data_IF_115438323574
#
_entry.id   IF_115438323574
#
_cell.length_a   1.000
_cell.length_b   1.000
_cell.length_c   1.000
_cell.angle_alpha   90.00
_cell.angle_beta   90.00
_cell.angle_gamma   90.00
#
_symmetry.space_group_name_H-M   'P 1'
#
loop_
_entity.id
_entity.type
_entity.pdbx_description
1 polymer ?
#
# COMPACT_ATOMS: atom_id res chain seq x y z
N UNK A 1 26.42 -11.27 -1.04
CA UNK A 1 27.21 -9.75 -1.78
C UNK A 1 26.02 -9.19 -2.01
N UNK A 2 26.10 -7.73 -1.64
CA UNK A 2 25.71 -6.49 -1.44
C UNK A 2 24.00 -6.79 -1.69
N UNK A 3 23.78 -5.87 -0.94
CA UNK A 3 22.27 -5.24 -1.04
C UNK A 3 21.80 -4.63 -2.20
N UNK A 4 20.72 -5.39 -2.67
CA UNK A 4 20.40 -4.85 -4.30
C UNK A 4 20.04 -3.37 -4.32
N UNK A 5 20.78 -2.45 -5.14
CA UNK A 5 20.62 -1.31 -5.11
C UNK A 5 19.41 -0.60 -4.78
N UNK A 6 19.07 -0.13 -4.04
CA UNK A 6 17.73 0.86 -3.90
C UNK A 6 18.00 1.93 -4.39
N UNK A 7 17.82 1.76 -5.92
CA UNK A 7 18.45 3.14 -6.82
C UNK A 7 17.19 3.04 -7.20
N UNK A 8 15.84 2.59 -7.66
CA UNK A 8 14.78 2.96 -7.96
C UNK A 8 13.77 3.13 -7.55
N UNK A 9 13.74 3.67 -5.95
CA UNK A 9 12.49 3.50 -4.98
C UNK A 9 11.48 4.25 -5.39
N UNK A 10 10.67 3.76 -6.65
CA UNK A 10 9.54 4.71 -7.15
C UNK A 10 8.07 4.71 -6.53
N UNK A 11 7.62 5.18 -6.67
CA UNK A 11 6.52 5.36 -5.73
C UNK A 11 5.81 4.19 -5.98
N UNK A 12 6.10 3.07 -7.01
CA UNK A 12 4.92 1.91 -7.54
C UNK A 12 5.68 1.20 -6.26
N UNK A 13 7.10 1.24 -6.17
CA UNK A 13 8.17 0.02 -5.33
C UNK A 13 7.22 0.21 -3.78
N UNK A 14 7.62 1.59 -3.39
CA UNK A 14 6.94 1.69 -2.59
C UNK A 14 5.40 1.23 -1.97
N UNK A 15 4.92 1.64 -2.87
CA UNK A 15 3.08 1.09 -2.85
C UNK A 15 3.45 -0.74 -2.87
N UNK A 16 3.93 -1.02 -3.48
CA UNK A 16 3.68 -2.45 -3.60
C UNK A 16 4.77 -2.92 -1.95
N UNK A 17 5.69 -2.62 -1.14
CA UNK A 17 6.14 -2.89 -0.43
C UNK A 17 5.35 -2.69 0.59
N UNK A 18 4.59 -1.39 0.79
CA UNK A 18 3.41 -0.92 1.72
C UNK A 18 2.21 -2.28 2.01
N UNK A 19 1.55 -2.65 0.34
CA UNK A 19 0.68 -3.56 0.13
C UNK A 19 1.33 -4.69 0.52
N UNK A 20 2.54 -5.96 0.29
CA UNK A 20 2.96 -6.93 0.74
C UNK A 20 3.03 -6.67 2.06
N UNK A 21 3.06 -5.64 2.47
CA UNK A 21 3.64 -5.70 4.10
C UNK A 21 1.99 -5.66 5.13
N UNK A 22 0.84 -5.00 4.62
CA UNK A 22 -0.38 -5.33 5.08
C UNK A 22 -0.80 -6.48 4.71
N UNK A 23 -1.27 -7.62 3.37
CA UNK A 23 -0.84 -8.47 3.54
C UNK A 23 -0.87 -9.37 4.28
N UNK A 24 0.58 -9.27 4.59
CA UNK A 24 1.40 -10.49 5.40
C UNK A 24 0.25 -10.24 6.98
N UNK A 25 0.22 -9.23 7.20
CA UNK A 25 -0.49 -9.17 8.36
C UNK A 25 -1.58 -9.58 8.31
N UNK A 26 -2.25 -9.49 7.38
CA UNK A 26 -3.36 -10.50 7.38
C UNK A 26 -4.69 -9.27 7.48
N UNK A 27 -5.91 -9.78 7.70
CA UNK A 27 -7.41 -9.04 7.49
C UNK A 27 -7.69 -7.89 8.01
N UNK A 28 -7.44 -8.00 9.36
CA UNK A 28 -7.60 -6.69 10.02
C UNK A 28 -6.67 -5.46 9.45
N UNK A 29 -5.59 -5.34 9.03
CA UNK A 29 -4.71 -4.67 8.59
C UNK A 29 -4.86 -3.95 7.43
N UNK A 30 -5.40 -5.00 6.45
CA UNK A 30 -6.06 -4.81 5.52
C UNK A 30 -7.85 -4.03 5.64
N UNK A 31 -8.30 -4.22 6.64
CA UNK A 31 -9.43 -3.06 6.65
C UNK A 31 -9.08 -1.97 7.28
N UNK A 32 -7.95 -1.80 7.81
CA UNK A 32 -7.07 -0.71 8.38
C UNK A 32 -6.56 0.40 7.41
N UNK A 33 -5.89 -0.47 6.44
CA UNK A 33 -5.19 0.53 5.35
C UNK A 33 -6.27 0.49 4.12
N UNK A 34 -7.31 0.24 4.23
CA UNK A 34 -8.46 0.57 3.21
C UNK A 34 -9.37 2.12 3.95
N UNK A 35 -9.45 1.54 4.93
CA UNK A 35 -10.15 2.84 5.76
C UNK A 35 -9.57 4.41 5.78
N UNK A 36 -8.09 4.08 5.79
CA UNK A 36 -7.13 4.77 5.80
C UNK A 36 -6.70 5.25 4.33
N UNK A 37 -7.29 4.65 3.24
CA UNK A 37 -7.26 5.30 1.52
C UNK A 37 -8.15 5.75 1.89
N UNK A 38 -9.76 5.59 1.93
CA UNK A 38 -10.81 6.53 2.44
C UNK A 38 -10.91 7.71 3.13
N UNK A 39 -9.90 7.39 4.00
CA UNK A 39 -9.92 9.14 4.82
C UNK A 39 -9.03 9.96 4.02
N UNK A 40 -7.68 9.40 3.78
CA UNK A 40 -6.39 10.34 2.95
C UNK A 40 -6.80 10.71 1.83
N UNK A 41 -7.10 9.52 0.58
CA UNK A 41 -7.73 9.68 -0.65
C UNK A 41 -8.27 9.13 -0.69
N UNK A 42 -9.84 10.06 -0.49
CA UNK A 42 -11.37 9.85 -1.16
C UNK A 42 -11.32 9.68 -2.90
N UNK A 43 -10.79 9.87 -3.60
CA UNK A 43 -10.88 10.31 -4.85
C UNK A 43 -9.84 8.80 -5.43
N UNK A 44 -8.74 7.77 -4.78
CA UNK A 44 -7.97 6.82 -4.50
C UNK A 44 -9.13 5.80 -4.26
N UNK A 45 -9.78 6.51 -3.06
CA UNK A 45 -10.67 5.25 -2.71
C UNK A 45 -11.81 4.34 -3.82
N UNK A 46 -12.38 5.78 -4.54
CA UNK A 46 -13.32 5.58 -5.35
C UNK A 46 -12.77 5.14 -6.45
N UNK A 47 -11.75 5.08 -7.03
CA UNK A 47 -11.14 4.93 -7.87
C UNK A 47 -11.05 3.14 -8.18
N UNK A 48 -10.60 2.99 -6.85
CA UNK A 48 -10.17 1.26 -6.14
C UNK A 48 -11.96 0.74 -6.23
N UNK A 49 -12.87 1.50 -5.74
CA UNK A 49 -13.95 0.51 -5.59
C UNK A 49 -14.13 0.30 -4.18
N UNK A 50 -13.39 1.17 -3.20
CA UNK A 50 -13.06 0.91 -1.81
C UNK A 50 -14.42 1.81 -0.96
N UNK A 51 -15.32 2.56 -1.68
CA UNK A 51 -16.06 3.59 -1.09
C UNK A 51 -17.44 3.02 -1.36
#
# INVERSE_FOLDING_TARGET
MEKVRRENYTAMDKARDLIDSVIRKGHQASQIFINQIVEVDPQLAHNLGLS
#
